data_IF_286510147361
#
_entry.id   IF_286510147361
#
_cell.length_a   1.000
_cell.length_b   1.000
_cell.length_c   1.000
_cell.angle_alpha   90.00
_cell.angle_beta   90.00
_cell.angle_gamma   90.00
#
_symmetry.space_group_name_H-M   'P 1'
#
loop_
_entity.id
_entity.type
_entity.pdbx_description
1 polymer ?
#
# COMPACT_ATOMS: atom_id res chain seq x y z
N UNK A 1 -16.42 6.24 -7.37
CA UNK A 1 -17.37 7.66 -7.84
C UNK A 1 -16.33 8.49 -8.40
N UNK A 2 -16.90 9.40 -9.65
CA UNK A 2 -15.59 10.13 -9.70
C UNK A 2 -17.10 11.31 -10.52
N UNK A 3 -16.59 12.46 -10.23
CA UNK A 3 -16.91 13.83 -9.81
C UNK A 3 -16.61 15.56 -10.31
N UNK A 4 -17.26 16.08 -11.01
CA UNK A 4 -16.42 17.35 -11.32
C UNK A 4 -17.31 18.30 -10.94
N UNK A 5 -16.84 19.32 -10.37
CA UNK A 5 -17.91 20.53 -9.98
C UNK A 5 -16.50 21.98 -9.34
N UNK A 6 -17.36 22.71 -9.91
CA UNK A 6 -16.92 24.88 -9.55
C UNK A 6 -17.22 24.66 -8.70
N UNK A 7 -17.66 24.49 -7.75
CA UNK A 7 -18.17 24.99 -5.91
C UNK A 7 -18.61 23.28 -5.44
N UNK A 8 -18.49 23.97 -3.66
CA UNK A 8 -19.12 23.04 -3.25
C UNK A 8 -20.25 23.29 -2.78
N UNK A 9 -21.96 22.87 -2.68
CA UNK A 9 -22.57 23.43 -2.10
C UNK A 9 -23.49 21.93 -0.97
N UNK A 10 -23.26 22.74 0.24
CA UNK A 10 -24.17 22.43 1.25
C UNK A 10 -25.79 22.09 0.76
N UNK A 11 -26.12 20.77 1.01
CA UNK A 11 -27.56 20.01 0.85
C UNK A 11 -28.52 20.85 1.60
N UNK A 12 -28.07 20.83 2.87
CA UNK A 12 -29.09 21.84 3.84
C UNK A 12 -29.88 22.91 3.06
N UNK A 13 -29.00 24.06 3.58
CA UNK A 13 -29.37 25.39 3.11
C UNK A 13 -28.79 26.18 2.29
N UNK A 14 -28.15 25.14 0.95
CA UNK A 14 -27.56 25.72 0.47
C UNK A 14 -26.31 27.01 -0.07
N UNK A 15 -25.74 26.71 1.59
CA UNK A 15 -24.23 27.40 1.24
C UNK A 15 -23.54 26.73 0.28
N UNK A 16 -22.79 27.98 -0.09
CA UNK A 16 -21.24 27.52 -1.25
C UNK A 16 -19.95 27.97 -1.08
N UNK A 17 -19.39 27.26 -0.71
CA UNK A 17 -17.61 27.21 -0.96
C UNK A 17 -17.03 26.94 -2.42
N UNK A 18 -16.15 27.71 -2.12
CA UNK A 18 -15.14 27.41 -3.46
C UNK A 18 -14.15 26.36 -3.65
N UNK A 19 -13.62 25.99 -4.13
CA UNK A 19 -13.12 25.23 -4.23
C UNK A 19 -11.40 25.46 -3.27
N UNK A 20 -11.14 26.55 -2.81
CA UNK A 20 -10.21 26.72 -2.17
C UNK A 20 -11.07 26.37 -0.62
N UNK A 21 -12.13 26.36 -0.39
CA UNK A 21 -13.16 26.60 0.57
C UNK A 21 -13.77 27.35 1.31
N UNK A 22 -13.35 28.89 0.63
CA UNK A 22 -13.93 29.96 0.97
C UNK A 22 -15.81 29.96 1.37
N UNK A 23 -16.22 30.33 2.19
CA UNK A 23 -17.81 30.41 2.09
C UNK A 23 -18.08 31.49 0.94
N UNK A 24 -18.96 31.45 0.08
CA UNK A 24 -19.09 32.04 -1.40
C UNK A 24 -20.47 32.94 -1.26
N UNK A 25 -21.45 31.79 -0.75
CA UNK A 25 -22.88 32.04 -0.50
C UNK A 25 -23.61 31.46 0.50
N UNK A 26 -24.37 32.58 0.67
CA UNK A 26 -25.29 32.04 2.18
C UNK A 26 -26.81 32.44 1.50
N UNK A 27 -27.44 31.39 1.70
CA UNK A 27 -28.84 31.88 1.75
C UNK A 27 -29.60 32.92 2.60
N UNK A 28 -30.33 33.65 2.22
CA UNK A 28 -31.40 34.97 2.79
C UNK A 28 -29.59 35.26 3.66
N UNK A 29 -28.60 35.48 2.85
CA UNK A 29 -27.52 36.49 4.02
C UNK A 29 -27.72 37.63 4.22
N UNK A 30 -28.58 38.70 4.51
CA UNK A 30 -29.38 39.59 4.91
C UNK A 30 -30.27 39.40 5.86
N UNK A 31 -30.81 38.01 6.55
CA UNK A 31 -31.27 37.47 7.90
C UNK A 31 -29.98 37.38 8.62
N UNK A 32 -29.06 37.68 8.47
CA UNK A 32 -27.74 37.59 9.18
C UNK A 32 -26.87 38.64 10.22
N UNK A 33 -27.07 39.45 11.09
CA UNK A 33 -27.03 40.65 10.94
C UNK A 33 -25.16 41.04 11.53
N UNK A 34 -24.81 39.81 11.89
CA UNK A 34 -23.36 40.04 11.98
C UNK A 34 -22.46 38.58 11.34
N UNK A 35 -23.01 38.24 10.19
CA UNK A 35 -21.97 37.29 9.38
C UNK A 35 -20.80 38.04 8.87
N UNK A 36 -19.58 37.03 9.31
CA UNK A 36 -18.66 37.77 8.68
C UNK A 36 -18.21 35.74 8.14
N UNK A 37 -18.56 35.56 6.39
CA UNK A 37 -18.25 34.76 5.92
C UNK A 37 -16.82 34.39 6.12
N UNK A 38 -15.71 34.90 6.11
CA UNK A 38 -14.36 34.50 6.20
C UNK A 38 -14.25 33.58 7.88
N UNK A 39 -15.19 33.53 8.51
CA UNK A 39 -15.25 33.19 9.75
C UNK A 39 -16.38 31.90 9.71
N UNK A 40 -16.23 31.06 8.29
CA UNK A 40 -17.45 29.78 8.50
C UNK A 40 -16.86 29.41 6.74
N UNK A 41 -15.62 29.43 7.20
CA UNK A 41 -15.16 28.51 5.19
C UNK A 41 -14.95 27.03 5.88
N UNK A 42 -14.73 26.33 4.91
CA UNK A 42 -14.53 24.75 5.18
C UNK A 42 -12.87 24.58 6.10
N UNK A 43 -13.34 23.76 6.83
CA UNK A 43 -11.61 23.63 7.87
C UNK A 43 -10.64 23.32 6.78
N UNK A 44 -9.80 23.55 6.54
CA UNK A 44 -8.54 23.23 6.11
C UNK A 44 -7.39 22.14 6.67
N UNK A 45 -7.56 21.13 5.43
CA UNK A 45 -6.31 19.70 5.90
C UNK A 45 -5.04 20.41 5.25
N UNK A 46 -4.21 20.06 6.20
CA UNK A 46 -2.69 20.10 5.61
C UNK A 46 -2.86 19.10 4.62
N UNK A 47 -2.14 19.57 3.39
CA UNK A 47 -1.64 18.35 1.88
C UNK A 47 -0.85 18.59 1.32
N UNK A 48 -0.19 17.55 1.33
CA UNK A 48 1.50 18.04 0.79
C UNK A 48 1.50 16.49 -0.55
N UNK A 49 2.45 16.92 -1.75
CA UNK A 49 2.36 15.72 -2.63
C UNK A 49 3.41 15.17 -3.02
N UNK A 50 3.97 13.92 -3.04
CA UNK A 50 5.16 13.48 -3.12
C UNK A 50 4.87 13.06 -4.45
N UNK A 51 5.64 12.61 -5.49
CA UNK A 51 6.08 11.85 -6.92
C UNK A 51 4.45 11.46 -7.17
N UNK A 52 3.14 12.65 -6.92
CA UNK A 52 1.98 12.24 -7.89
C UNK A 52 1.06 12.02 -6.43
N UNK A 53 1.76 11.06 -5.49
CA UNK A 53 0.98 10.60 -4.01
C UNK A 53 0.60 12.29 -3.24
N UNK A 54 -0.45 12.20 -3.07
CA UNK A 54 -1.71 12.74 -2.23
C UNK A 54 -1.37 12.64 -1.03
N UNK A 55 -0.90 13.27 0.22
CA UNK A 55 -0.43 13.09 1.75
C UNK A 55 -1.33 13.89 2.35
N UNK A 56 -2.29 13.44 3.52
CA UNK A 56 -3.06 14.59 4.10
C UNK A 56 -2.87 14.29 5.87
N UNK A 57 -2.75 15.83 6.49
CA UNK A 57 -2.17 15.85 7.69
C UNK A 57 -3.11 16.56 8.59
N UNK A 58 -3.71 16.01 9.38
CA UNK A 58 -4.57 16.89 10.77
C UNK A 58 -4.15 17.42 11.49
N UNK A 59 -2.82 17.68 11.78
CA UNK A 59 -1.93 18.10 12.68
C UNK A 59 -1.32 19.49 11.80
N UNK A 60 -1.37 20.37 12.02
CA UNK A 60 -0.90 22.16 10.78
C UNK A 60 0.32 21.59 11.28
N UNK A 61 0.75 21.68 12.28
CA UNK A 61 2.39 21.24 12.90
C UNK A 61 3.38 20.71 12.61
N UNK A 62 2.93 19.37 11.99
CA UNK A 62 3.55 18.67 11.90
C UNK A 62 4.83 18.88 10.59
N UNK A 63 5.72 18.08 10.87
CA UNK A 63 7.09 17.72 9.85
C UNK A 63 6.30 17.95 8.81
N UNK A 64 7.66 18.77 7.46
CA UNK A 64 7.43 18.45 5.76
C UNK A 64 7.01 17.35 5.79
N UNK A 65 6.24 16.78 4.84
CA UNK A 65 6.42 15.67 4.50
C UNK A 65 7.55 14.64 3.43
N UNK A 66 8.29 15.72 3.06
CA UNK A 66 8.99 15.18 2.58
C UNK A 66 10.72 14.96 3.13
N UNK A 67 10.90 15.78 4.75
CA UNK A 67 11.52 15.37 5.70
C UNK A 67 10.80 13.97 6.37
N UNK A 68 9.23 13.66 6.67
CA UNK A 68 8.97 12.74 7.07
C UNK A 68 8.97 11.31 6.18
N UNK A 69 8.75 11.16 5.22
CA UNK A 69 8.91 10.17 4.32
C UNK A 69 10.73 9.88 3.89
N UNK A 70 11.60 10.39 4.43
CA UNK A 70 13.00 10.11 4.24
C UNK A 70 13.70 9.48 5.04
N UNK A 71 14.73 8.23 4.83
CA UNK A 71 15.45 8.66 3.20
C UNK A 71 14.89 7.62 2.11
N UNK A 72 13.61 7.09 2.41
CA UNK A 72 12.74 5.86 1.87
C UNK A 72 12.20 6.78 0.54
N UNK A 73 11.54 7.28 0.69
CA UNK A 73 10.89 7.95 -0.52
C UNK A 73 11.76 8.60 -1.33
N UNK A 74 12.86 9.11 -0.57
CA UNK A 74 13.99 10.30 -1.66
C UNK A 74 14.75 9.00 -2.41
N UNK A 75 15.00 7.57 -2.35
CA UNK A 75 15.58 6.92 -2.61
C UNK A 75 14.71 6.15 -3.99
N UNK A 76 13.93 6.42 -4.10
CA UNK A 76 12.91 5.76 -5.14
C UNK A 76 12.03 7.04 -6.04
N UNK A 77 12.25 8.14 -6.07
CA UNK A 77 12.27 9.60 -6.47
C UNK A 77 12.82 9.11 -8.02
N UNK A 78 11.65 9.32 -9.23
CA UNK A 78 12.31 9.18 -10.36
C UNK A 78 11.91 7.80 -10.99
N UNK A 79 11.41 7.48 -10.38
CA UNK A 79 10.57 6.28 -10.89
C UNK A 79 8.94 6.06 -11.63
N UNK A 80 8.46 6.19 -12.51
CA UNK A 80 7.97 6.43 -13.81
C UNK A 80 6.37 6.39 -13.38
N UNK A 81 6.16 6.56 -11.70
CA UNK A 81 4.48 6.82 -10.84
C UNK A 81 3.85 7.21 -12.12
N UNK A 82 3.99 8.47 -12.74
CA UNK A 82 2.62 9.25 -13.45
C UNK A 82 2.58 8.52 -14.47
N UNK A 83 3.54 7.41 -14.97
CA UNK A 83 2.87 6.91 -16.21
C UNK A 83 2.30 5.56 -16.34
N UNK A 84 1.98 5.15 -14.94
CA UNK A 84 0.94 4.14 -14.84
C UNK A 84 -0.44 4.86 -14.12
N UNK A 85 -1.18 4.56 -15.44
CA UNK A 85 -2.40 5.48 -15.40
C UNK A 85 -3.61 4.41 -15.44
N UNK A 86 -3.19 2.82 -15.65
CA UNK A 86 -4.13 2.17 -15.98
C UNK A 86 -4.33 1.62 -13.78
N UNK A 87 -5.23 1.35 -13.61
CA UNK A 87 -5.50 0.63 -12.33
C UNK A 87 -6.68 0.22 -12.04
N UNK A 88 -6.35 -1.07 -11.30
CA UNK A 88 -7.12 -2.15 -10.78
C UNK A 88 -7.28 -2.10 -8.63
N UNK A 89 -8.21 -1.73 -8.28
CA UNK A 89 -8.65 -1.44 -7.24
C UNK A 89 -9.57 -2.34 -6.58
N UNK A 90 -9.27 -3.05 -5.10
CA UNK A 90 -9.93 -3.52 -4.80
C UNK A 90 -10.03 -2.85 -2.80
N UNK A 91 -10.95 -3.32 -2.67
CA UNK A 91 -12.09 -2.53 -1.28
C UNK A 91 -12.71 -3.76 -0.32
N UNK A 92 -12.02 -3.76 0.68
CA UNK A 92 -12.42 -4.84 1.49
C UNK A 92 -12.71 -4.25 2.89
N UNK A 93 -13.70 -4.59 3.77
CA UNK A 93 -13.61 -4.34 4.78
C UNK A 93 -13.26 -5.82 5.76
N UNK A 94 -12.28 -5.60 6.57
CA UNK A 94 -11.57 -7.12 6.89
C UNK A 94 -11.66 -6.75 8.96
N UNK A 95 -12.36 -7.86 9.30
CA UNK A 95 -12.61 -7.80 10.69
C UNK A 95 -10.81 -8.58 11.36
N UNK A 96 -10.23 -7.49 11.13
CA UNK A 96 -8.78 -7.90 11.79
C UNK A 96 -8.27 -6.06 12.36
N UNK A 97 -7.47 -6.13 13.28
CA UNK A 97 -6.84 -4.45 13.21
C UNK A 97 -5.49 -4.82 12.31
N UNK A 98 -5.85 -2.94 11.62
CA UNK A 98 -5.24 -2.73 10.37
C UNK A 98 -3.07 -3.11 11.11
N UNK A 99 -2.84 -3.35 11.73
CA UNK A 99 -1.65 -3.21 12.36
C UNK A 99 -1.12 -4.96 12.23
N UNK A 100 -2.13 -5.30 12.75
CA UNK A 100 -1.98 -7.16 12.68
C UNK A 100 -2.34 -7.36 10.91
N UNK A 101 -2.80 -7.08 10.32
CA UNK A 101 -3.31 -6.66 8.66
C UNK A 101 -1.65 -6.63 7.87
N UNK A 102 -0.89 -5.31 8.10
CA UNK A 102 0.17 -4.67 8.09
C UNK A 102 1.48 -6.09 8.40
N UNK A 103 1.26 -6.85 9.04
CA UNK A 103 2.27 -7.92 9.52
C UNK A 103 2.66 -8.49 8.47
N UNK A 104 1.35 -9.28 7.78
CA UNK A 104 1.68 -10.28 6.66
C UNK A 104 2.42 -9.48 5.58
N UNK A 105 2.69 -8.21 5.00
CA UNK A 105 3.39 -7.30 4.53
C UNK A 105 4.26 -6.93 4.34
N UNK A 106 4.67 -6.69 5.88
CA UNK A 106 6.08 -6.44 6.28
C UNK A 106 7.23 -8.21 6.47
N UNK A 107 6.81 -9.19 6.58
CA UNK A 107 7.22 -10.68 6.77
C UNK A 107 7.00 -11.50 5.26
N UNK A 108 7.52 -12.25 4.76
CA UNK A 108 7.38 -12.95 3.78
C UNK A 108 7.05 -14.70 4.70
N UNK A 109 7.28 -14.78 5.79
CA UNK A 109 7.57 -16.07 6.11
C UNK A 109 6.46 -17.09 5.82
N UNK A 110 4.89 -16.27 6.15
CA UNK A 110 4.14 -17.28 5.73
C UNK A 110 3.89 -17.47 3.95
N UNK A 111 4.50 -17.03 2.86
CA UNK A 111 4.41 -16.77 1.64
C UNK A 111 4.49 -18.58 1.39
N UNK A 112 5.38 -18.83 1.15
CA UNK A 112 5.33 -20.34 1.11
C UNK A 112 4.44 -21.18 1.39
N UNK A 113 4.17 -20.80 2.10
CA UNK A 113 3.04 -21.98 2.56
C UNK A 113 1.50 -21.62 2.60
N UNK A 114 1.33 -20.62 3.19
CA UNK A 114 -0.49 -20.00 2.55
C UNK A 114 -0.87 -19.78 1.27
N UNK A 115 0.63 -19.62 0.08
CA UNK A 115 0.26 -19.18 -1.10
C UNK A 115 0.24 -20.47 -1.80
N UNK A 116 0.80 -21.53 -1.45
CA UNK A 116 0.91 -22.12 -2.45
C UNK A 116 -0.16 -23.28 -3.24
N UNK A 117 -0.69 -23.11 -2.98
CA UNK A 117 -2.50 -23.23 -3.73
C UNK A 117 -2.28 -22.36 -5.45
N UNK A 118 -1.35 -21.14 -5.15
CA UNK A 118 -1.14 -20.26 -6.45
C UNK A 118 -0.16 -20.84 -7.32
N UNK A 119 0.52 -22.21 -6.37
CA UNK A 119 1.73 -22.22 -7.69
C UNK A 119 1.14 -24.02 -8.42
N UNK A 120 2.22 -24.45 -9.31
CA UNK A 120 2.20 -25.59 -9.69
C UNK A 120 2.52 -26.76 -8.37
N UNK A 121 2.26 -28.29 -8.26
CA UNK A 121 2.50 -28.40 -6.93
C UNK A 121 3.75 -28.50 -7.23
N UNK A 122 4.66 -29.02 -8.17
CA UNK A 122 6.12 -29.03 -8.75
C UNK A 122 7.12 -28.13 -7.74
N UNK A 123 6.42 -26.73 -8.12
CA UNK A 123 7.00 -25.30 -7.28
C UNK A 123 6.81 -24.95 -5.76
N UNK A 124 5.24 -25.50 -5.77
CA UNK A 124 4.61 -25.17 -4.34
C UNK A 124 5.91 -25.89 -3.58
N UNK A 125 6.25 -26.98 -3.64
CA UNK A 125 7.16 -28.08 -3.21
C UNK A 125 8.84 -27.65 -2.51
N UNK A 126 8.82 -27.03 -4.48
CA UNK A 126 10.34 -26.27 -3.98
C UNK A 126 10.68 -25.41 -3.13
N UNK A 127 9.68 -24.19 -3.51
CA UNK A 127 9.66 -23.27 -2.74
C UNK A 127 9.45 -23.56 -0.99
N UNK A 128 8.35 -24.53 -0.81
CA UNK A 128 8.38 -24.97 0.91
C UNK A 128 9.39 -25.56 1.30
N UNK A 129 10.35 -26.03 0.46
CA UNK A 129 12.04 -26.71 0.64
C UNK A 129 12.82 -25.56 1.03
N UNK A 130 12.98 -24.71 0.16
CA UNK A 130 13.67 -23.51 0.13
C UNK A 130 13.48 -22.52 1.19
N UNK A 131 11.90 -22.50 1.55
CA UNK A 131 11.81 -21.57 2.79
C UNK A 131 11.97 -19.70 2.24
N UNK A 132 12.12 -19.37 3.26
CA UNK A 132 12.34 -17.97 2.74
C UNK A 132 13.59 -16.92 4.08
N UNK A 133 13.90 -16.11 2.69
CA UNK A 133 14.96 -15.54 3.71
C UNK A 133 15.13 -14.31 2.54
N UNK A 134 14.62 -13.18 3.16
CA UNK A 134 14.68 -11.59 2.61
C UNK A 134 16.37 -11.16 1.97
N UNK A 135 15.96 -10.42 0.67
CA UNK A 135 17.37 -10.28 0.21
C UNK A 135 18.03 -8.78 1.26
N UNK A 136 17.37 -7.92 1.35
CA UNK A 136 17.28 -6.75 2.21
C UNK A 136 16.43 -6.58 3.39
N UNK A 137 16.85 -5.65 4.25
CA UNK A 137 16.01 -5.10 5.27
C UNK A 137 16.62 -3.65 5.36
N UNK A 138 15.84 -2.98 5.55
CA UNK A 138 16.21 -1.67 5.68
C UNK A 138 14.93 -0.94 6.79
N UNK A 139 15.75 0.00 7.89
CA UNK A 139 14.96 0.50 8.90
C UNK A 139 15.21 1.72 9.08
N UNK A 140 13.95 2.99 8.83
CA UNK A 140 14.12 4.24 8.47
C UNK A 140 13.58 5.12 9.30
N UNK A 141 13.50 5.37 10.44
CA UNK A 141 13.04 6.22 11.58
C UNK A 141 11.57 4.97 11.75
N UNK A 142 10.40 5.65 11.29
CA UNK A 142 9.06 5.25 11.29
C UNK A 142 8.80 4.04 10.13
N UNK A 143 9.65 4.23 9.24
CA UNK A 143 9.56 3.75 8.22
C UNK A 143 10.05 2.61 7.79
N UNK A 144 9.97 1.16 6.83
CA UNK A 144 10.85 0.32 6.99
C UNK A 144 10.68 -0.34 5.53
N UNK A 145 11.78 -1.14 4.87
CA UNK A 145 11.73 -1.73 3.81
C UNK A 145 12.21 -3.06 3.69
N UNK A 146 11.42 -3.77 2.76
CA UNK A 146 12.09 -5.48 2.39
C UNK A 146 12.22 -5.73 0.96
N UNK A 147 13.56 -5.72 0.57
CA UNK A 147 13.64 -6.55 -0.75
C UNK A 147 13.15 -8.09 -0.32
N UNK A 148 12.69 -8.72 -1.13
CA UNK A 148 12.16 -10.42 -1.44
C UNK A 148 12.52 -10.83 -2.66
N UNK A 149 13.15 -11.82 -2.68
CA UNK A 149 13.28 -12.62 -4.26
C UNK A 149 11.96 -13.11 -4.83
N UNK A 150 11.61 -12.91 -5.94
CA UNK A 150 10.51 -13.38 -6.99
C UNK A 150 10.92 -14.18 -8.11
N UNK A 151 9.64 -14.90 -8.31
CA UNK A 151 9.70 -15.43 -9.52
C UNK A 151 10.38 -14.71 -10.80
N UNK A 152 11.60 -15.29 -11.82
CA UNK A 152 11.40 -14.51 -12.97
C UNK A 152 10.76 -14.47 -13.97
N UNK A 153 10.63 -13.25 -14.57
CA UNK A 153 9.78 -12.46 -15.27
C UNK A 153 10.40 -12.21 -16.62
N UNK A 154 10.14 -13.40 -18.26
CA UNK A 154 9.16 -14.42 -17.97
C UNK A 154 10.39 -15.80 -17.14
N UNK A 155 9.62 -17.10 -16.63
CA UNK A 155 9.96 -17.30 -15.78
C UNK A 155 11.03 -18.70 -16.97
N UNK A 156 12.10 -19.18 -16.19
CA UNK A 156 13.03 -19.71 -16.92
C UNK A 156 12.49 -21.58 -17.21
N UNK A 157 11.57 -21.74 -16.50
CA UNK A 157 11.06 -23.05 -16.43
C UNK A 157 9.06 -23.42 -16.73
N UNK A 158 9.15 -22.92 -17.85
CA UNK A 158 7.86 -23.19 -18.22
C UNK A 158 7.18 -24.06 -17.72
N UNK A 159 7.52 -25.44 -17.32
CA UNK A 159 6.46 -26.90 -16.89
C UNK A 159 6.42 -26.62 -15.72
N UNK A 160 6.46 -25.47 -14.96
CA UNK A 160 6.19 -24.90 -13.43
C UNK A 160 5.34 -23.83 -13.52
N UNK A 161 4.88 -23.34 -15.00
CA UNK A 161 4.00 -22.50 -15.09
C UNK A 161 2.67 -22.79 -15.24
N UNK A 162 1.29 -21.87 -14.61
CA UNK A 162 0.66 -22.13 -14.89
C UNK A 162 0.22 -22.01 -16.53
N UNK A 163 -0.73 -23.11 -17.00
CA UNK A 163 -0.87 -22.90 -18.51
C UNK A 163 -1.96 -21.43 -19.13
N UNK A 164 -2.56 -20.70 -18.36
CA UNK A 164 -3.54 -19.62 -18.32
C UNK A 164 -2.20 -18.81 -18.46
N UNK A 165 -1.41 -18.71 -17.26
CA UNK A 165 -0.30 -17.70 -17.21
C UNK A 165 0.85 -17.88 -18.38
N UNK A 166 0.89 -18.78 -18.68
CA UNK A 166 1.77 -19.17 -20.32
C UNK A 166 1.06 -17.98 -21.41
N UNK A 167 -0.21 -18.41 -21.59
CA UNK A 167 -0.60 -17.59 -22.85
C UNK A 167 -1.14 -16.19 -22.34
N UNK A 168 -1.13 -15.91 -21.49
CA UNK A 168 -1.30 -14.42 -21.09
C UNK A 168 0.23 -13.48 -20.92
N UNK A 169 0.93 -14.60 -20.39
CA UNK A 169 2.24 -13.83 -20.05
C UNK A 169 2.28 -13.17 -18.54
N UNK A 170 1.55 -13.74 -17.58
CA UNK A 170 1.07 -12.89 -16.44
C UNK A 170 1.04 -14.26 -15.48
N UNK A 171 1.02 -13.74 -14.92
CA UNK A 171 0.59 -14.08 -13.06
C UNK A 171 0.75 -13.81 -11.67
N UNK A 172 1.12 -14.79 -11.42
CA UNK A 172 1.96 -14.23 -9.85
C UNK A 172 2.80 -13.29 -9.91
N UNK A 173 3.44 -12.60 -10.53
CA UNK A 173 4.34 -11.49 -10.24
C UNK A 173 4.07 -10.50 -11.33
N UNK A 174 2.98 -10.43 -11.56
CA UNK A 174 2.05 -10.03 -12.63
C UNK A 174 2.79 -10.22 -14.09
N UNK A 175 2.69 -8.65 -15.31
CA UNK A 175 3.22 -9.24 -16.44
C UNK A 175 4.49 -9.63 -16.95
N UNK A 176 4.70 -10.20 -17.32
CA UNK A 176 6.20 -10.54 -17.96
C UNK A 176 6.61 -9.87 -18.79
N UNK A 177 6.04 -8.73 -19.69
CA UNK A 177 6.63 -8.24 -20.33
C UNK A 177 7.03 -6.51 -19.98
N UNK A 178 8.06 -6.13 -19.43
CA UNK A 178 8.60 -5.02 -18.98
C UNK A 178 7.96 -4.28 -19.85
N UNK A 179 7.52 -2.67 -19.04
CA UNK A 179 7.26 -1.47 -20.19
C UNK A 179 8.21 -0.62 -21.00
N UNK A 180 7.80 -0.26 -21.59
CA UNK A 180 8.98 0.68 -22.26
C UNK A 180 9.74 1.61 -21.25
N UNK A 181 8.76 2.28 -20.43
CA UNK A 181 9.37 3.30 -19.89
C UNK A 181 10.24 3.41 -18.65
N UNK A 182 10.52 2.13 -18.50
CA UNK A 182 11.00 1.30 -17.29
C UNK A 182 12.49 0.78 -18.19
N UNK A 183 12.12 0.25 -19.00
CA UNK A 183 13.43 -0.34 -20.22
C UNK A 183 14.24 0.95 -20.89
N UNK A 184 13.55 2.63 -20.45
CA UNK A 184 14.06 3.34 -20.81
C UNK A 184 14.76 4.53 -19.91
N UNK A 185 14.83 4.33 -18.65
CA UNK A 185 15.41 4.78 -17.55
C UNK A 185 16.98 3.99 -17.25
N UNK A 186 17.44 3.12 -18.32
CA UNK A 186 18.94 3.20 -17.69
C UNK A 186 19.48 2.42 -16.47
N UNK A 187 18.98 2.73 -15.44
CA UNK A 187 19.36 2.17 -14.39
C UNK A 187 18.11 2.44 -13.72
N UNK A 188 17.63 1.26 -12.71
CA UNK A 188 16.50 1.93 -11.47
C UNK A 188 16.86 3.03 -10.16
N UNK A 189 15.98 3.81 -10.13
CA UNK A 189 16.36 4.33 -8.56
C UNK A 189 16.79 3.61 -7.62
N UNK A 190 18.14 4.49 -6.43
CA UNK A 190 19.03 3.61 -5.98
C UNK A 190 18.51 2.85 -4.56
N UNK A 191 17.10 3.05 -4.59
CA UNK A 191 15.97 2.36 -3.19
C UNK A 191 15.53 1.10 -3.91
N UNK A 192 15.49 1.17 -5.60
CA UNK A 192 14.84 0.11 -6.29
C UNK A 192 15.77 -1.24 -6.43
N UNK A 193 15.25 -2.38 -5.57
CA UNK A 193 16.57 -3.35 -5.70
C UNK A 193 17.19 -2.46 -5.40
N UNK A 194 17.48 -2.27 -3.66
CA UNK A 194 18.85 -1.23 -3.17
C UNK A 194 20.41 -2.10 -3.41
N UNK A 195 20.46 -3.47 -3.39
CA UNK A 195 21.66 -3.92 -3.22
C UNK A 195 21.70 -4.87 -4.89
N UNK A 196 20.96 -4.51 -5.74
CA UNK A 196 21.23 -5.21 -7.34
C UNK A 196 21.61 -6.05 -7.37
N UNK A 197 20.18 -6.77 -6.73
CA UNK A 197 20.39 -8.69 -6.45
C UNK A 197 19.94 -9.56 -7.61
N UNK A 198 20.13 -9.76 -8.51
CA UNK A 198 19.74 -10.30 -9.26
C UNK A 198 18.44 -10.88 -9.51
N UNK A 199 18.37 -12.04 -8.11
CA UNK A 199 17.20 -13.01 -8.13
C UNK A 199 16.26 -12.07 -7.22
N UNK A 200 16.57 -10.39 -7.43
CA UNK A 200 15.45 -9.63 -6.57
C UNK A 200 13.77 -9.62 -7.70
N UNK A 201 12.95 -9.82 -6.84
CA UNK A 201 11.42 -9.82 -7.18
C UNK A 201 10.62 -8.63 -7.03
N UNK A 202 10.60 -7.80 -5.68
CA UNK A 202 9.69 -6.95 -5.12
C UNK A 202 10.78 -6.61 -4.16
N UNK A 203 10.47 -4.78 -3.84
CA UNK A 203 10.31 -4.32 -2.83
C UNK A 203 9.37 -3.75 -2.35
N UNK A 204 9.55 -4.12 -0.99
CA UNK A 204 7.88 -3.15 -0.15
C UNK A 204 8.40 -2.32 0.97
N UNK A 205 7.97 -1.08 0.73
CA UNK A 205 7.99 0.09 1.50
C UNK A 205 6.57 0.39 2.18
N UNK A 206 7.02 0.18 3.82
CA UNK A 206 6.14 0.17 4.64
C UNK A 206 6.25 1.93 5.12
N UNK A 207 5.68 3.21 4.67
CA UNK A 207 5.71 4.11 4.86
C UNK A 207 4.19 4.16 5.72
N UNK A 208 4.67 4.19 7.14
CA UNK A 208 3.94 4.52 8.51
C UNK A 208 3.27 5.84 8.42
N UNK A 209 1.86 5.77 8.70
CA UNK A 209 1.40 4.98 9.43
C UNK A 209 0.65 3.49 8.61
N UNK A 210 -0.02 3.58 7.55
CA UNK A 210 -0.54 2.76 7.03
C UNK A 210 -0.71 3.07 5.58
N UNK A 211 0.55 3.25 4.61
CA UNK A 211 0.87 3.20 3.59
C UNK A 211 1.68 2.09 2.72
N UNK A 212 1.28 1.20 2.21
CA UNK A 212 2.65 0.37 1.51
C UNK A 212 2.68 0.46 0.26
N UNK A 213 3.86 0.97 -0.41
CA UNK A 213 4.58 1.05 -2.05
C UNK A 213 4.84 -0.39 -1.97
N UNK A 214 4.78 -1.07 -2.88
CA UNK A 214 5.63 -2.12 -3.94
C UNK A 214 5.46 -2.02 -5.23
N UNK A 215 6.88 -2.32 -5.15
CA UNK A 215 7.44 -2.24 -6.43
C UNK A 215 7.66 -4.14 -7.26
N UNK A 216 7.50 -4.05 -7.99
CA UNK A 216 7.76 -5.74 -8.86
C UNK A 216 8.85 -5.59 -10.19
N UNK A 217 9.37 -6.76 -9.83
CA UNK A 217 10.46 -7.09 -11.07
C UNK A 217 10.26 -6.18 -12.40
N UNK A 218 8.68 -6.78 -12.68
CA UNK A 218 8.52 -6.45 -14.30
C UNK A 218 8.60 -4.72 -14.47
N UNK A 219 8.06 -4.48 -13.45
CA UNK A 219 8.25 -2.60 -13.45
C UNK A 219 6.92 -2.04 -13.53
N UNK A 220 6.18 -2.86 -12.84
CA UNK A 220 4.76 -2.28 -12.20
C UNK A 220 4.71 -2.23 -10.82
N UNK A 221 3.63 -1.13 -10.38
CA UNK A 221 3.88 -1.07 -8.76
C UNK A 221 1.89 -1.23 -7.64
N UNK A 222 2.03 -1.70 -6.77
CA UNK A 222 1.01 -1.37 -6.05
C UNK A 222 1.26 -0.47 -4.87
N UNK A 223 -0.28 -0.09 -4.59
CA UNK A 223 -0.09 0.53 -2.93
C UNK A 223 -1.50 -0.58 -2.45
N UNK A 224 -1.02 -0.36 -0.99
CA UNK A 224 -2.19 -0.99 0.05
C UNK A 224 -2.01 0.25 1.38
N UNK A 225 -3.51 0.70 1.62
CA UNK A 225 -3.80 1.80 2.20
C UNK A 225 -4.41 0.88 3.58
N UNK A 226 -4.39 0.75 4.76
CA UNK A 226 -5.01 0.24 6.14
C UNK A 226 -6.11 1.52 6.55
N UNK A 227 -6.78 1.26 6.66
CA UNK A 227 -7.94 2.45 7.08
C UNK A 227 -8.54 1.88 8.73
N UNK A 228 -7.70 2.31 9.77
CA UNK A 228 -8.55 1.96 11.12
C UNK A 228 -9.84 2.09 10.95
N UNK A 229 -10.88 1.22 10.83
CA UNK A 229 -12.42 1.37 11.44
C UNK A 229 -12.87 1.23 12.96
N UNK A 230 -12.01 -0.01 13.72
CA UNK A 230 -12.45 0.18 15.09
C UNK A 230 -10.71 -0.77 16.00
N UNK A 231 -11.00 -1.25 16.70
CA UNK A 231 -9.63 -2.15 17.52
C UNK A 231 -9.32 -3.05 16.82
N UNK A 232 -10.73 -3.96 16.04
CA UNK A 232 -10.69 -5.35 15.42
C UNK A 232 -11.25 -5.23 14.20
N UNK A 233 -11.29 -4.35 13.51
CA UNK A 233 -11.46 -3.95 11.85
C UNK A 233 -10.88 -2.90 11.72
N UNK A 234 -10.73 -3.22 9.73
CA UNK A 234 -10.39 -2.14 9.39
C UNK A 234 -10.66 -2.05 7.64
N UNK A 235 -10.59 -1.21 7.20
CA UNK A 235 -10.43 -1.07 5.64
C UNK A 235 -9.91 -1.20 4.71
N UNK A 236 -9.19 -2.05 4.16
CA UNK A 236 -8.02 -2.65 2.85
C UNK A 236 -8.04 -1.80 1.75
N UNK A 237 -8.05 -0.93 1.46
CA UNK A 237 -7.88 -0.89 -0.08
C UNK A 237 -5.87 -1.02 -0.73
N UNK A 238 -6.15 -1.90 -2.05
CA UNK A 238 -5.37 -2.66 -2.91
C UNK A 238 -5.39 -1.72 -4.02
N UNK A 239 -4.71 -0.84 -4.73
CA UNK A 239 -4.37 -0.45 -6.18
C UNK A 239 -2.99 -0.59 -6.92
N UNK A 240 -3.09 -1.43 -7.71
CA UNK A 240 -2.31 -1.78 -9.10
C UNK A 240 -1.98 -1.14 -9.46
N UNK A 241 -1.26 -0.80 -10.72
CA UNK A 241 -1.02 0.39 -11.35
C UNK A 241 0.18 -0.25 -12.12
N UNK A 242 -0.52 -0.07 -13.76
CA UNK A 242 0.15 -0.33 -14.95
C UNK A 242 0.62 0.74 -16.01
N UNK A 243 1.42 0.55 -16.85
CA UNK A 243 1.30 1.27 -17.85
C UNK A 243 0.40 1.07 -18.47
N UNK A 244 -0.69 1.91 -19.35
CA UNK A 244 -1.78 1.59 -20.31
C UNK A 244 -1.10 0.39 -21.27
N UNK A 245 -2.45 -0.63 -21.25
CA UNK A 245 -2.27 -1.36 -22.34
C UNK A 245 -2.02 -1.36 -23.73
N UNK A 246 -0.88 -1.53 -24.73
CA UNK A 246 -0.94 -1.01 -25.99
C UNK A 246 -2.09 -2.32 -27.08
N UNK A 247 -2.73 -3.54 -26.28
CA UNK A 247 -3.46 -3.83 -27.09
C UNK A 247 -3.94 -4.81 -25.96
N UNK A 248 -5.20 -5.85 -26.56
CA UNK A 248 -5.94 -6.58 -25.87
C UNK A 248 -5.37 -7.85 -24.96
N UNK A 249 -4.19 -8.19 -25.17
CA UNK A 249 -3.46 -9.44 -24.60
C UNK A 249 -2.68 -8.69 -23.50
N UNK A 250 -2.29 -7.53 -23.72
CA UNK A 250 -1.45 -6.97 -22.88
C UNK A 250 -3.09 -6.52 -21.28
N UNK A 251 -3.84 -5.90 -21.77
CA UNK A 251 -4.88 -5.84 -20.84
C UNK A 251 -5.26 -6.83 -19.74
N UNK A 252 -5.67 -7.95 -20.86
CA UNK A 252 -5.83 -9.38 -20.05
C UNK A 252 -4.68 -9.91 -19.33
N UNK A 253 -3.21 -9.80 -19.57
CA UNK A 253 -2.10 -10.08 -18.97
C UNK A 253 -2.30 -8.93 -17.47
N UNK A 254 -2.96 -7.64 -17.53
CA UNK A 254 -2.89 -7.26 -16.47
C UNK A 254 -4.18 -7.36 -15.17
N UNK A 255 -5.43 -7.77 -16.29
CA UNK A 255 -6.69 -8.09 -15.43
C UNK A 255 -5.94 -9.69 -14.83
N UNK A 256 -5.32 -10.36 -15.17
CA UNK A 256 -4.91 -11.71 -14.89
C UNK A 256 -4.23 -11.32 -13.36
N UNK A 257 -3.09 -10.53 -13.54
CA UNK A 257 -2.57 -9.95 -12.68
C UNK A 257 -3.56 -9.28 -11.06
N UNK A 258 -4.33 -8.88 -11.45
CA UNK A 258 -5.31 -7.79 -10.62
C UNK A 258 -6.10 -9.14 -9.96
N UNK A 259 -6.40 -10.47 -10.77
CA UNK A 259 -7.34 -11.13 -9.86
C UNK A 259 -6.62 -11.94 -8.95
N UNK A 260 -4.74 -12.40 -9.51
CA UNK A 260 -4.06 -13.43 -9.09
C UNK A 260 -4.04 -12.27 -7.45
N UNK A 261 -3.44 -11.19 -7.69
CA UNK A 261 -3.26 -10.95 -6.49
C UNK A 261 -4.51 -10.20 -5.55
N UNK A 262 -5.85 -10.32 -5.96
CA UNK A 262 -6.72 -10.55 -4.91
C UNK A 262 -6.92 -11.51 -4.09
N UNK A 263 -6.85 -12.75 -5.18
CA UNK A 263 -6.70 -14.19 -4.45
C UNK A 263 -5.45 -14.13 -3.47
N UNK A 264 -4.38 -13.76 -3.20
CA UNK A 264 -3.92 -13.56 -2.54
C UNK A 264 -3.86 -12.85 -1.10
N UNK A 265 -4.63 -11.85 -0.91
CA UNK A 265 -5.11 -10.78 -0.30
C UNK A 265 -6.18 -11.40 0.21
N UNK A 266 -6.99 -12.03 0.06
CA UNK A 266 -8.26 -12.82 0.33
C UNK A 266 -7.82 -14.10 1.32
N UNK A 267 -7.02 -14.88 0.81
CA UNK A 267 -5.84 -15.89 1.67
C UNK A 267 -5.03 -15.46 3.33
N UNK A 268 -4.76 -13.69 3.17
CA UNK A 268 -4.04 -13.22 4.08
C UNK A 268 -5.27 -12.98 5.04
N UNK A 269 -6.75 -11.88 4.21
CA UNK A 269 -7.33 -12.14 5.10
C UNK A 269 -8.03 -13.06 5.92
N UNK A 270 -8.24 -13.91 5.54
CA UNK A 270 -9.13 -15.00 6.15
C UNK A 270 -8.56 -15.73 7.07
N UNK A 271 -6.40 -15.65 7.20
CA UNK A 271 -6.16 -16.04 8.52
C UNK A 271 -6.14 -15.16 9.22
N UNK A 272 -5.50 -13.68 9.05
CA UNK A 272 -5.67 -12.57 9.58
C UNK A 272 -6.97 -11.80 11.10
N UNK A 273 -7.83 -12.28 10.50
CA UNK A 273 -9.55 -12.28 11.02
C UNK A 273 -9.39 -13.39 11.69
N UNK A 274 -9.20 -14.99 11.71
CA UNK A 274 -8.98 -15.96 12.28
C UNK A 274 -8.01 -15.60 13.38
N UNK A 275 -6.86 -15.41 13.44
CA UNK A 275 -5.83 -14.63 14.25
C UNK A 275 -6.50 -13.25 15.12
N UNK A 276 -6.80 -12.32 14.67
CA UNK A 276 -7.61 -11.40 15.29
C UNK A 276 -8.96 -12.22 16.37
N UNK A 277 -9.37 -12.88 15.61
CA UNK A 277 -10.18 -13.11 16.76
C UNK A 277 -10.07 -14.47 18.02
N UNK A 278 -8.83 -14.68 17.36
CA UNK A 278 -7.41 -15.70 18.59
C UNK A 278 -7.35 -15.16 19.87
N UNK A 279 -6.16 -13.71 19.15
CA UNK A 279 -6.02 -12.29 19.63
C UNK A 279 -6.98 -11.86 21.00
N UNK A 280 -8.77 -11.77 20.28
CA UNK A 280 -9.63 -11.66 20.99
C UNK A 280 -9.82 -12.21 22.36
N UNK A 281 -9.41 -13.70 22.18
CA UNK A 281 -9.52 -14.31 23.40
C UNK A 281 -8.70 -13.92 24.82
N UNK A 282 -7.95 -13.52 24.49
CA UNK A 282 -6.62 -13.07 25.16
C UNK A 282 -6.08 -14.00 26.48
N UNK A 283 -6.05 -15.53 25.58
CA UNK A 283 -5.75 -16.68 25.86
C UNK A 283 -3.43 -17.11 25.76
N UNK A 284 -3.60 -16.72 24.46
CA UNK A 284 -2.04 -16.04 23.63
C UNK A 284 -1.54 -14.62 24.41
N UNK A 285 -1.02 -14.08 25.03
CA UNK A 285 -0.68 -13.18 25.56
C UNK A 285 0.97 -12.99 24.64
N UNK A 286 1.64 -13.90 24.34
CA UNK A 286 2.88 -13.19 23.82
C UNK A 286 3.22 -14.10 22.53
N UNK A 287 3.38 -13.66 21.20
CA UNK A 287 3.77 -14.04 20.32
C UNK A 287 5.67 -14.23 20.11
N UNK A 288 6.38 -15.35 19.75
CA UNK A 288 7.63 -15.03 19.12
C UNK A 288 7.70 -15.09 17.55
N UNK A 289 8.52 -13.85 17.45
CA UNK A 289 8.12 -13.66 16.05
C UNK A 289 10.73 -14.36 16.11
N UNK A 290 10.40 -14.71 14.81
CA UNK A 290 11.69 -15.32 14.62
C UNK A 290 12.57 -13.94 13.53
N UNK A 291 14.20 -14.11 13.46
CA UNK A 291 14.89 -12.95 12.75
C UNK A 291 14.18 -12.13 11.82
N UNK A 292 13.38 -13.32 11.15
CA UNK A 292 12.81 -12.38 9.85
C UNK A 292 11.91 -11.86 9.79
N UNK A 293 11.20 -11.99 10.83
CA UNK A 293 10.54 -10.80 10.92
C UNK A 293 10.41 -9.52 12.09
N UNK A 294 11.71 -9.21 11.71
CA UNK A 294 12.85 -8.19 12.08
C UNK A 294 11.59 -7.07 12.02
N UNK A 295 10.57 -6.82 10.76
CA UNK A 295 9.76 -5.48 10.47
C UNK A 295 8.90 -5.48 11.13
N UNK A 296 8.21 -7.05 11.70
CA UNK A 296 6.66 -6.75 12.62
C UNK A 296 7.26 -6.03 13.80
N UNK A 297 8.53 -6.22 14.64
CA UNK A 297 8.96 -5.94 15.40
C UNK A 297 8.80 -4.23 15.07
N UNK A 298 10.01 -3.86 14.50
CA UNK A 298 9.98 -2.49 14.05
C UNK A 298 8.32 -2.05 14.28
N UNK A 299 7.39 -2.25 13.36
CA UNK A 299 6.32 -1.89 13.33
C UNK A 299 5.34 -1.74 14.60
N UNK A 300 5.50 -2.60 15.25
CA UNK A 300 5.27 -2.85 16.73
C UNK A 300 5.94 -1.82 17.45
N UNK A 301 6.92 -1.36 17.82
CA UNK A 301 7.80 -0.62 18.49
C UNK A 301 7.20 0.83 18.14
N UNK A 302 7.59 1.13 16.70
CA UNK A 302 7.11 2.10 16.35
C UNK A 302 5.98 2.89 16.91
N UNK A 303 4.50 1.74 16.81
CA UNK A 303 3.33 2.20 17.20
C UNK A 303 3.56 2.20 18.58
N UNK A 304 3.97 1.86 19.40
CA UNK A 304 4.30 1.35 20.68
C UNK A 304 4.41 3.15 21.47
N UNK A 305 5.73 3.56 20.32
CA UNK A 305 6.47 4.44 20.82
C UNK A 305 5.13 5.83 20.66
N UNK A 306 4.81 5.95 19.45
CA UNK A 306 3.81 6.79 19.15
C UNK A 306 2.84 7.18 20.03
N UNK A 307 2.23 6.18 20.94
CA UNK A 307 1.23 5.61 21.78
C UNK A 307 1.45 6.69 22.35
N UNK A 308 2.79 6.25 23.39
CA UNK A 308 3.28 6.99 24.58
C UNK A 308 3.94 7.99 24.78
N UNK A 309 4.12 8.41 23.25
CA UNK A 309 4.24 10.03 23.21
C UNK A 309 3.10 10.51 23.20
N UNK A 310 2.10 10.64 22.58
CA UNK A 310 0.50 11.04 22.13
C UNK A 310 -0.15 10.82 23.74
N UNK A 311 0.13 9.50 24.78
CA UNK A 311 0.04 9.97 26.17
C UNK A 311 0.45 10.75 27.01
N UNK A 312 1.86 10.75 27.00
CA UNK A 312 2.86 11.41 27.53
C UNK A 312 2.27 12.94 27.43
N UNK A 313 2.02 13.59 26.04
CA UNK A 313 2.01 14.97 25.90
C UNK A 313 0.76 15.55 26.32
N UNK A 314 -0.08 14.80 26.96
CA UNK A 314 -1.46 15.19 27.86
C UNK A 314 -2.37 15.20 26.85
N UNK A 315 -2.67 14.51 25.60
CA UNK A 315 -3.70 14.63 24.90
C UNK A 315 -4.92 13.53 24.87
N UNK A 316 -4.58 13.03 26.30
CA UNK A 316 -5.71 11.90 26.88
C UNK A 316 -6.96 13.27 27.31
N UNK A 317 -7.54 13.45 26.50
CA UNK A 317 -9.17 13.78 27.18
C UNK A 317 -9.80 12.83 27.89
#
# INVERSE_FOLDING_TARGET
>A
TSGTCRQFTCKYHAWRYSLDGDLTFVQQEEEFFDLDKANFGLAPVRCEVWEGFIFINFDNNAAPLNDYLRPLAKSIEGYPFGEMTETYSYRAEVGSNWKLFIDAFVEFYHAPILHQGQYTKEEAAKIQKFGYEALHYELAGPHNLQSTWGGQAPPSDMSMVKPMDQVLRSGLFGPWDKPEVIAKLGELPPGVNPKRIPQWGIDSWHFFPNLMLLIWEPGWFLTYHYWPTAVDKHIFECTLYFVPPRNARERLAHELAAVTFKEYALQDANTLEATQTMIGTKVVKDFLLCDQEILCRHLHKVTGDYVKEYSHNGHSK
#
